data_IF_232288852659
#
_entry.id   IF_232288852659
#
_cell.length_a   1.000
_cell.length_b   1.000
_cell.length_c   1.000
_cell.angle_alpha   90.00
_cell.angle_beta   90.00
_cell.angle_gamma   90.00
#
_symmetry.space_group_name_H-M   'P 1'
#
loop_
_entity.id
_entity.type
_entity.pdbx_description
1 polymer ?
#
# COMPACT_ATOMS: atom_id res chain seq x y z
N UNK A 1 24.47 16.85 -8.01
CA UNK A 1 23.20 17.58 -7.02
C UNK A 1 23.17 19.13 -6.89
N UNK A 2 22.89 20.14 -7.68
CA UNK A 2 22.74 20.93 -7.58
C UNK A 2 23.05 21.73 -5.71
N UNK A 3 23.81 22.80 -5.98
CA UNK A 3 24.49 23.42 -4.54
C UNK A 3 23.56 23.76 -3.39
N UNK A 4 22.35 24.10 -4.02
CA UNK A 4 21.32 24.98 -3.10
C UNK A 4 20.18 23.94 -2.50
N UNK A 5 20.16 22.39 -3.03
CA UNK A 5 19.21 21.54 -2.77
C UNK A 5 19.38 20.36 -2.10
N UNK A 6 18.92 19.89 -1.35
CA UNK A 6 18.84 18.50 -0.37
C UNK A 6 18.35 17.28 -1.14
N UNK A 7 18.58 15.97 -1.31
CA UNK A 7 18.09 15.09 -1.70
C UNK A 7 17.90 13.58 -0.12
N UNK A 8 17.08 12.97 -0.36
CA UNK A 8 17.22 12.05 0.73
C UNK A 8 17.17 10.72 -0.66
N UNK A 9 17.93 9.59 -0.23
CA UNK A 9 17.31 8.47 -0.97
C UNK A 9 16.91 7.26 -0.15
N UNK A 10 15.00 7.02 -0.85
CA UNK A 10 14.39 5.98 0.05
C UNK A 10 14.66 5.06 -0.04
N UNK A 11 14.44 3.80 0.80
CA UNK A 11 14.43 2.43 0.79
C UNK A 11 14.33 1.56 -0.81
N UNK A 12 13.06 2.23 -1.76
CA UNK A 12 13.28 1.74 -3.14
C UNK A 12 14.06 2.04 -4.15
N UNK A 13 15.34 3.02 -3.93
CA UNK A 13 16.11 3.17 -4.20
C UNK A 13 16.99 1.97 -4.60
N UNK A 14 17.12 0.65 -3.92
CA UNK A 14 17.66 -0.68 -3.34
C UNK A 14 17.84 -1.12 -4.97
N UNK A 15 19.48 -1.91 -5.42
CA UNK A 15 19.72 -2.28 -6.68
C UNK A 15 19.48 -0.97 -7.49
N UNK A 16 19.72 0.24 -7.86
CA UNK A 16 19.25 0.96 -8.34
C UNK A 16 20.54 1.56 -8.95
N UNK A 17 20.80 1.87 -10.12
CA UNK A 17 22.13 2.30 -10.58
C UNK A 17 21.87 3.51 -11.02
N UNK A 18 23.17 4.08 -10.86
CA UNK A 18 23.51 5.95 -10.41
C UNK A 18 23.22 6.80 -11.79
N UNK A 19 22.54 6.27 -12.79
CA UNK A 19 21.80 6.47 -14.23
C UNK A 19 20.16 6.96 -13.68
N UNK A 20 19.58 5.42 -13.03
CA UNK A 20 18.29 6.22 -12.69
C UNK A 20 18.29 7.06 -11.53
N UNK A 21 19.24 7.00 -10.90
CA UNK A 21 18.98 8.23 -10.09
C UNK A 21 19.56 9.53 -10.34
N UNK A 22 20.29 10.12 -11.78
CA UNK A 22 20.32 11.11 -12.12
C UNK A 22 19.10 11.48 -13.06
N UNK A 23 18.58 10.50 -13.43
CA UNK A 23 16.96 10.79 -14.05
C UNK A 23 15.99 10.95 -13.15
N UNK A 24 15.54 9.81 -12.22
CA UNK A 24 15.08 10.47 -10.95
C UNK A 24 14.91 12.26 -10.25
N UNK A 25 16.41 12.78 -10.10
CA UNK A 25 16.85 13.63 -9.76
C UNK A 25 16.47 15.10 -10.58
N UNK A 26 16.53 14.58 -12.12
CA UNK A 26 16.74 15.59 -13.13
C UNK A 26 14.80 16.08 -13.21
N UNK A 27 14.02 14.57 -13.20
CA UNK A 27 12.53 14.22 -13.10
C UNK A 27 11.91 15.84 -11.69
N UNK A 28 12.87 15.37 -10.68
CA UNK A 28 12.54 16.35 -9.65
C UNK A 28 12.62 18.07 -9.83
N UNK A 29 14.01 18.16 -10.29
CA UNK A 29 14.11 19.32 -10.86
C UNK A 29 12.95 20.30 -11.67
N UNK A 30 12.77 19.07 -12.76
CA UNK A 30 11.63 19.62 -13.14
C UNK A 30 10.18 20.36 -12.62
N UNK A 31 9.85 19.56 -12.31
CA UNK A 31 8.53 19.62 -11.26
C UNK A 31 8.64 20.63 -10.50
N UNK A 32 9.91 21.12 -9.52
CA UNK A 32 10.22 21.94 -8.71
C UNK A 32 10.07 23.29 -9.63
N UNK A 33 10.68 23.29 -10.76
CA UNK A 33 10.67 24.52 -11.55
C UNK A 33 9.35 25.03 -11.91
N UNK A 34 8.43 23.71 -12.23
CA UNK A 34 7.20 23.85 -12.62
C UNK A 34 6.19 24.79 -11.15
N UNK A 35 6.42 24.23 -10.54
CA UNK A 35 5.98 24.69 -9.32
C UNK A 35 6.08 26.37 -8.88
N UNK A 36 7.70 26.31 -8.93
CA UNK A 36 8.21 27.85 -8.76
C UNK A 36 7.36 28.88 -9.70
N UNK A 37 7.54 28.49 -10.98
CA UNK A 37 7.09 29.41 -11.95
C UNK A 37 5.28 29.30 -12.08
N UNK A 38 4.88 28.58 -11.14
CA UNK A 38 3.61 28.27 -11.16
C UNK A 38 2.73 29.54 -9.87
N UNK A 39 4.06 29.16 -8.98
CA UNK A 39 3.74 30.15 -7.50
C UNK A 39 4.13 31.45 -7.93
N UNK A 40 5.14 32.44 -8.88
CA UNK A 40 4.96 33.34 -9.38
C UNK A 40 4.42 33.99 -10.08
N UNK A 41 3.32 33.21 -10.92
CA UNK A 41 2.76 33.81 -12.09
C UNK A 41 1.15 34.21 -11.11
N UNK A 42 0.60 33.20 -9.82
CA UNK A 42 -0.33 33.51 -9.25
C UNK A 42 0.03 34.32 -8.17
N UNK A 43 1.00 34.52 -7.73
CA UNK A 43 1.17 35.21 -6.64
C UNK A 43 1.03 36.59 -6.88
N UNK A 44 1.34 37.18 -8.62
CA UNK A 44 1.21 38.53 -8.84
C UNK A 44 -0.72 39.15 -8.87
N UNK A 45 -1.60 37.79 -9.07
CA UNK A 45 -2.90 37.66 -8.38
C UNK A 45 -3.59 38.35 -6.63
N UNK A 46 -2.53 38.00 -6.18
CA UNK A 46 -2.78 38.55 -4.55
C UNK A 46 -4.09 37.40 -4.32
N UNK A 47 -4.07 36.09 -4.77
CA UNK A 47 -5.36 35.35 -4.37
C UNK A 47 -5.00 33.93 -4.19
N UNK A 48 -5.45 33.26 -2.88
CA UNK A 48 -5.13 31.72 -3.03
C UNK A 48 -5.20 31.20 -4.09
N UNK A 49 -4.35 30.12 -4.36
CA UNK A 49 -4.34 29.14 -5.29
C UNK A 49 -3.45 28.07 -5.24
N UNK A 50 -4.06 27.14 -5.95
CA UNK A 50 -3.69 25.66 -6.06
C UNK A 50 -2.22 25.74 -6.71
N UNK A 51 -1.24 25.98 -6.21
CA UNK A 51 0.00 25.15 -7.53
C UNK A 51 0.20 24.15 -7.57
N UNK A 52 0.21 23.28 -6.78
CA UNK A 52 0.57 21.98 -7.03
C UNK A 52 -0.74 21.09 -6.21
N UNK A 53 -1.10 20.06 -7.00
CA UNK A 53 -1.71 19.03 -6.63
C UNK A 53 -0.85 17.68 -6.26
N UNK A 54 -1.04 17.23 -5.34
CA UNK A 54 -0.29 15.67 -5.09
C UNK A 54 -0.79 14.91 -6.20
N UNK A 55 0.27 13.89 -6.36
CA UNK A 55 -0.17 12.32 -7.27
C UNK A 55 -1.84 12.25 -6.42
N UNK A 56 -2.64 11.78 -7.61
CA UNK A 56 -3.63 11.29 -7.21
C UNK A 56 -3.36 9.47 -6.92
N UNK A 57 -4.26 9.11 -5.85
CA UNK A 57 -4.12 7.71 -5.12
C UNK A 57 -3.14 6.61 -6.21
N UNK A 58 -3.72 6.47 -6.82
CA UNK A 58 -3.24 5.67 -8.13
C UNK A 58 -1.65 5.72 -8.07
N UNK A 59 -1.48 7.07 -8.60
CA UNK A 59 0.09 7.09 -8.72
C UNK A 59 0.89 6.93 -7.28
N UNK A 60 0.48 7.54 -6.74
CA UNK A 60 1.18 7.53 -5.34
C UNK A 60 1.42 6.05 -4.92
N UNK A 61 0.52 4.77 -5.10
CA UNK A 61 0.35 3.30 -5.07
C UNK A 61 1.70 2.79 -6.15
N UNK A 62 1.82 3.43 -7.41
CA UNK A 62 2.62 3.22 -8.15
C UNK A 62 4.05 3.44 -7.62
N UNK A 63 3.84 4.57 -7.06
CA UNK A 63 5.42 5.20 -6.80
C UNK A 63 5.84 4.43 -5.38
N UNK A 64 4.88 4.02 -4.69
CA UNK A 64 5.37 3.95 -3.40
C UNK A 64 5.69 1.88 -3.54
N UNK A 65 4.90 1.01 -4.46
CA UNK A 65 4.63 -0.16 -4.28
C UNK A 65 5.09 -0.80 -5.53
N UNK A 66 5.54 -0.27 -6.93
CA UNK A 66 5.15 -0.43 -8.21
C UNK A 66 7.22 -0.94 -8.31
N UNK A 67 7.02 -2.30 -8.09
CA UNK A 67 9.08 -2.85 -8.35
C UNK A 67 9.23 -3.85 -9.78
N UNK A 68 10.25 -4.01 -9.59
CA UNK A 68 10.63 -5.36 -10.66
C UNK A 68 9.72 -6.25 -10.50
N UNK A 69 9.35 -6.80 -9.12
CA UNK A 69 9.03 -8.23 -8.72
C UNK A 69 7.10 -8.18 -9.06
N UNK A 70 6.89 -7.33 -8.84
CA UNK A 70 5.63 -7.14 -9.69
C UNK A 70 5.40 -7.65 -11.48
N UNK A 71 4.37 -8.67 -11.42
CA UNK A 71 4.38 -9.05 -12.46
C UNK A 71 3.21 -8.36 -13.85
N UNK A 72 2.70 -8.44 -12.95
CA UNK A 72 1.39 -7.36 -14.00
C UNK A 72 0.46 -6.48 -13.02
N UNK A 73 0.43 -5.17 -13.50
CA UNK A 73 -0.85 -4.03 -13.16
C UNK A 73 -2.10 -4.03 -13.99
N UNK A 74 -2.65 -4.47 -13.35
CA UNK A 74 -4.28 -4.66 -13.89
C UNK A 74 -5.48 -3.50 -13.41
N UNK A 75 -5.59 -3.12 -14.24
CA UNK A 75 -6.37 -1.70 -14.08
C UNK A 75 -7.75 -2.16 -14.79
N UNK A 76 -9.01 -1.79 -14.55
CA UNK A 76 -10.18 -1.77 -15.02
C UNK A 76 -11.08 -0.34 -15.20
N UNK A 77 -10.29 0.41 -15.35
CA UNK A 77 -10.87 2.04 -15.56
C UNK A 77 -9.82 2.41 -16.62
N UNK A 78 -10.12 2.75 -17.88
CA UNK A 78 -9.66 3.65 -19.03
C UNK A 78 -8.77 4.80 -18.27
N UNK A 79 -9.81 5.45 -17.90
CA UNK A 79 -8.58 6.83 -17.32
C UNK A 79 -7.87 6.47 -16.33
N UNK A 80 -7.99 5.58 -15.53
CA UNK A 80 -7.00 5.23 -14.87
C UNK A 80 -5.60 4.33 -15.31
N UNK A 81 -6.06 3.67 -16.47
CA UNK A 81 -4.83 2.80 -16.80
C UNK A 81 -4.16 3.91 -17.58
N UNK A 82 -4.50 4.96 -18.46
CA UNK A 82 -3.95 5.70 -19.27
C UNK A 82 -3.01 6.47 -17.76
N UNK A 83 -3.28 6.94 -16.97
CA UNK A 83 -2.46 8.27 -16.10
C UNK A 83 -2.02 6.77 -15.55
N UNK A 84 -1.80 5.66 -15.11
CA UNK A 84 -0.67 4.38 -14.76
C UNK A 84 0.03 4.14 -15.76
N UNK A 85 -0.37 4.01 -17.00
CA UNK A 85 0.95 3.57 -18.23
C UNK A 85 1.51 5.00 -18.41
N UNK A 86 0.82 5.83 -18.33
CA UNK A 86 1.95 7.67 -18.84
C UNK A 86 2.59 7.71 -17.69
N UNK A 87 2.67 7.22 -16.09
CA UNK A 87 3.37 7.40 -15.44
C UNK A 87 4.59 6.57 -15.22
N UNK A 88 4.18 5.11 -15.44
CA UNK A 88 5.19 3.88 -15.66
C UNK A 88 6.00 4.21 -17.06
N UNK A 89 5.33 4.87 -17.91
CA UNK A 89 6.36 5.05 -19.34
C UNK A 89 7.14 6.26 -19.08
N UNK A 90 7.17 6.94 -18.37
CA UNK A 90 7.60 8.32 -18.05
C UNK A 90 8.94 7.81 -16.43
N UNK A 91 8.78 6.88 -15.99
CA UNK A 91 9.73 6.41 -14.60
C UNK A 91 10.62 5.80 -15.57
N UNK A 92 9.87 4.29 -15.90
CA UNK A 92 10.35 3.38 -16.07
C UNK A 92 9.85 2.77 -17.08
N UNK A 93 10.15 3.18 -18.46
CA UNK A 93 9.67 2.78 -19.90
C UNK A 93 9.76 1.23 -20.06
N UNK A 94 10.91 0.58 -19.29
CA UNK A 94 11.13 -0.67 -20.03
C UNK A 94 9.92 -1.62 -18.87
N UNK A 95 8.90 -1.19 -17.72
CA UNK A 95 8.57 -1.89 -17.08
C UNK A 95 6.75 -1.56 -17.76
N UNK A 96 6.33 -0.26 -19.04
CA UNK A 96 5.38 -0.21 -19.21
C UNK A 96 4.25 -1.27 -19.26
N UNK A 97 4.94 -1.99 -20.69
CA UNK A 97 4.53 -3.76 -20.93
C UNK A 97 3.35 -4.57 -20.27
N UNK A 98 4.18 -3.76 -18.44
CA UNK A 98 3.16 -5.01 -16.97
C UNK A 98 2.15 -4.30 -17.19
N UNK A 99 1.56 -3.06 -17.28
CA UNK A 99 0.46 -2.40 -17.39
C UNK A 99 -0.71 -2.59 -18.46
N UNK A 100 -1.76 -3.40 -17.75
CA UNK A 100 -2.34 -4.05 -18.58
C UNK A 100 -4.36 -3.38 -18.83
N UNK A 101 -4.69 -3.37 -19.17
CA UNK A 101 -6.45 -2.78 -19.09
C UNK A 101 -7.06 -4.04 -18.89
N UNK A 102 -7.93 -4.07 -17.86
CA UNK A 102 -8.99 -5.36 -17.79
C UNK A 102 -9.98 -5.03 -18.63
N UNK A 103 -10.35 -5.60 -19.42
CA UNK A 103 -11.87 -6.29 -20.28
C UNK A 103 -12.88 -6.98 -20.58
N UNK A 104 -12.72 -7.47 -19.40
CA UNK A 104 -13.89 -8.25 -19.16
C UNK A 104 -14.99 -8.04 -18.44
N UNK A 105 -16.18 -8.44 -18.52
CA UNK A 105 -17.63 -8.46 -17.89
C UNK A 105 -17.82 -8.39 -16.50
N UNK A 106 -17.11 -9.48 -16.01
CA UNK A 106 -16.81 -10.00 -14.66
C UNK A 106 -15.75 -8.82 -13.65
N UNK A 107 -16.52 -7.98 -13.03
CA UNK A 107 -15.50 -7.48 -11.53
C UNK A 107 -13.90 -8.04 -11.26
N UNK A 108 -13.49 -7.18 -11.73
CA UNK A 108 -11.50 -7.58 -11.69
C UNK A 108 -11.34 -8.27 -10.36
N UNK A 109 -12.04 -8.12 -9.02
CA UNK A 109 -11.53 -8.73 -7.67
C UNK A 109 -12.47 -9.83 -8.26
N UNK A 110 -13.55 -10.39 -8.36
CA UNK A 110 -14.20 -11.32 -8.33
C UNK A 110 -13.05 -12.55 -9.74
N UNK A 111 -13.40 -11.77 -10.80
CA UNK A 111 -12.01 -12.62 -11.33
C UNK A 111 -10.86 -13.13 -11.10
N UNK A 112 -10.34 -12.60 -9.92
CA UNK A 112 -8.87 -12.72 -9.48
C UNK A 112 -9.15 -13.72 -7.90
N UNK A 113 -10.53 -13.93 -7.54
CA UNK A 113 -10.70 -14.41 -6.61
C UNK A 113 -10.60 -13.58 -5.23
N UNK A 114 -9.97 -12.52 -5.39
CA UNK A 114 -9.71 -11.94 -4.17
C UNK A 114 -10.61 -11.35 -3.26
N UNK A 115 -12.03 -10.95 -3.99
CA UNK A 115 -13.65 -10.38 -3.44
C UNK A 115 -13.85 -10.75 -1.89
N UNK A 116 -13.99 -12.16 -2.10
CA UNK A 116 -14.15 -13.03 -0.61
C UNK A 116 -13.12 -12.93 0.18
N UNK A 117 -12.28 -12.20 0.34
CA UNK A 117 -11.23 -11.96 0.79
C UNK A 117 -11.04 -10.02 1.62
N UNK A 118 -11.43 -9.55 0.66
CA UNK A 118 -12.28 -8.34 1.11
C UNK A 118 -12.91 -8.07 1.85
N UNK A 119 -13.98 -8.71 1.66
CA UNK A 119 -15.36 -8.82 2.16
C UNK A 119 -15.15 -9.18 3.76
N UNK A 120 -14.55 -10.72 3.74
CA UNK A 120 -13.86 -10.66 5.45
C UNK A 120 -12.99 -9.69 5.83
N UNK A 121 -12.71 -8.66 5.27
CA UNK A 121 -11.89 -7.54 6.00
C UNK A 121 -12.08 -6.54 6.97
N UNK A 122 -13.67 -6.79 6.48
CA UNK A 122 -14.98 -6.18 7.35
C UNK A 122 -15.36 -6.47 8.76
N UNK A 123 -14.72 -7.74 8.39
CA UNK A 123 -15.74 -8.57 9.66
C UNK A 123 -14.73 -8.59 11.23
N UNK A 124 -15.35 -8.12 12.34
CA UNK A 124 -14.83 -7.91 13.53
C UNK A 124 -13.75 -9.15 14.10
N UNK A 125 -14.42 -10.63 13.70
CA UNK A 125 -13.90 -11.96 13.65
C UNK A 125 -12.95 -12.46 12.87
N UNK A 126 -12.16 -12.69 12.90
CA UNK A 126 -11.24 -13.25 12.11
C UNK A 126 -10.60 -14.59 12.33
N UNK A 127 -10.75 -15.83 11.39
CA UNK A 127 -10.32 -17.01 11.30
C UNK A 127 -8.72 -17.34 11.22
N UNK A 128 -8.22 -18.41 12.17
CA UNK A 128 -6.84 -18.41 12.34
C UNK A 128 -7.21 -20.28 11.14
N UNK A 129 -5.78 -20.20 10.82
CA UNK A 129 -5.55 -21.59 10.83
C UNK A 129 -5.82 -23.10 11.20
N UNK A 130 -5.25 -22.80 12.50
CA UNK A 130 -5.61 -23.51 13.61
C UNK A 130 -7.17 -23.82 14.46
N UNK A 131 -8.14 -22.95 13.57
CA UNK A 131 -9.52 -23.12 13.86
C UNK A 131 -9.37 -21.74 15.23
N UNK A 132 -8.56 -21.62 15.46
CA UNK A 132 -8.99 -19.97 16.62
C UNK A 132 -9.28 -18.85 15.93
N UNK A 133 -9.10 -17.59 16.38
CA UNK A 133 -9.85 -16.88 15.75
C UNK A 133 -9.11 -15.08 16.49
N UNK A 134 -8.64 -14.12 16.03
CA UNK A 134 -8.64 -13.09 16.48
C UNK A 134 -9.95 -11.93 16.17
N UNK A 135 -10.03 -10.89 17.43
CA UNK A 135 -11.64 -10.34 17.49
C UNK A 135 -10.12 -8.80 17.21
N UNK A 136 -11.40 -7.84 16.53
CA UNK A 136 -10.40 -6.37 16.65
C UNK A 136 -11.29 -5.37 16.89
N UNK A 137 -11.14 -4.88 18.06
CA UNK A 137 -11.73 -3.56 18.28
C UNK A 137 -11.46 -2.27 18.19
N UNK A 138 -11.91 -1.40 17.96
CA UNK A 138 -11.40 -0.19 18.17
C UNK A 138 -12.00 0.87 19.28
N UNK A 139 -11.10 1.22 20.25
CA UNK A 139 -12.06 2.04 21.38
C UNK A 139 -11.70 3.64 20.74
N UNK A 140 -11.44 5.13 21.40
CA UNK A 140 -11.55 6.28 21.26
C UNK A 140 -10.27 6.39 21.29
N UNK A 141 -8.94 5.70 22.06
CA UNK A 141 -7.73 5.98 22.64
C UNK A 141 -6.69 5.27 21.51
N UNK A 142 -7.26 3.64 21.23
CA UNK A 142 -6.40 2.53 21.30
C UNK A 142 -7.29 1.84 20.11
N UNK A 143 -6.89 0.61 19.49
CA UNK A 143 -7.37 -0.77 19.15
C UNK A 143 -6.80 -1.87 19.90
N UNK A 144 -7.59 -2.76 20.43
CA UNK A 144 -7.50 -3.70 20.97
C UNK A 144 -7.89 -5.02 20.10
N UNK A 145 -6.67 -5.84 20.24
CA UNK A 145 -6.97 -6.73 19.30
C UNK A 145 -6.90 -8.66 20.66
N UNK A 146 -7.89 -9.18 20.37
CA UNK A 146 -8.37 -10.10 21.47
C UNK A 146 -7.38 -12.10 20.71
N UNK A 147 -6.63 -12.69 21.10
CA UNK A 147 -6.21 -13.81 20.37
C UNK A 147 -7.32 -14.89 21.10
N UNK A 148 -8.11 -15.81 20.51
CA UNK A 148 -8.28 -16.94 20.78
C UNK A 148 -8.40 -18.18 20.04
N UNK A 149 -7.68 -19.61 20.92
CA UNK A 149 -7.55 -20.77 20.17
C UNK A 149 -8.97 -21.46 19.76
N UNK A 150 -9.79 -21.29 20.12
CA UNK A 150 -10.79 -21.76 19.09
C UNK A 150 -11.23 -23.38 20.16
N UNK A 151 -11.63 -24.15 19.87
CA UNK A 151 -12.12 -25.26 20.01
C UNK A 151 -10.55 -26.58 19.65
N UNK A 152 -10.17 -27.13 20.54
CA UNK A 152 -8.95 -28.20 20.73
C UNK A 152 -9.55 -29.29 20.36
N UNK A 153 -8.79 -29.93 19.74
CA UNK A 153 -8.99 -31.34 19.97
C UNK A 153 -8.30 -31.91 21.58
N UNK A 154 -9.15 -33.32 21.85
CA UNK A 154 -8.34 -33.55 23.19
C UNK A 154 -7.19 -34.07 23.18
N UNK A 155 -6.03 -34.51 21.98
CA UNK A 155 -4.94 -34.62 22.02
C UNK A 155 -3.76 -33.58 21.38
N UNK A 156 -4.29 -32.42 21.78
CA UNK A 156 -3.22 -30.76 21.83
C UNK A 156 -2.65 -30.73 22.88
N UNK A 157 -1.74 -30.66 23.23
CA UNK A 157 -0.56 -30.02 23.92
C UNK A 157 -1.21 -28.75 24.44
N UNK A 158 -1.65 -28.10 25.44
CA UNK A 158 -2.08 -26.69 25.70
C UNK A 158 -1.12 -25.38 25.00
N UNK A 159 0.31 -25.61 25.60
CA UNK A 159 1.06 -24.65 25.20
C UNK A 159 1.31 -24.76 23.82
N UNK A 160 1.49 -26.01 23.27
CA UNK A 160 1.70 -26.03 21.70
C UNK A 160 0.93 -25.26 20.97
N UNK A 161 -0.12 -25.62 21.18
CA UNK A 161 -1.48 -24.56 20.85
C UNK A 161 -1.45 -23.46 20.78
N UNK A 162 -1.19 -23.01 21.96
CA UNK A 162 -1.12 -21.16 22.38
C UNK A 162 -0.08 -20.98 21.37
N UNK A 163 0.99 -21.22 21.40
CA UNK A 163 2.39 -20.94 20.77
C UNK A 163 1.98 -20.90 19.32
N UNK A 164 1.08 -21.92 18.46
CA UNK A 164 0.55 -21.82 17.37
C UNK A 164 -0.29 -20.79 17.45
N UNK A 165 -1.50 -20.60 17.68
CA UNK A 165 -2.01 -20.01 17.81
C UNK A 165 -1.42 -18.54 17.66
N UNK A 166 -0.57 -18.22 18.22
CA UNK A 166 -0.15 -16.67 18.48
C UNK A 166 1.05 -16.32 17.25
N UNK A 167 1.55 -17.18 17.28
CA UNK A 167 2.58 -17.31 15.62
C UNK A 167 1.35 -16.82 14.89
N UNK A 168 0.43 -17.86 14.65
CA UNK A 168 -0.49 -17.75 13.54
C UNK A 168 -1.15 -16.20 13.26
N UNK A 169 -1.88 -15.54 14.65
CA UNK A 169 -2.63 -15.03 15.09
C UNK A 169 -1.68 -13.10 14.72
N UNK A 170 0.02 -13.17 14.98
CA UNK A 170 0.58 -12.31 14.77
C UNK A 170 0.98 -12.16 13.01
N UNK A 171 1.00 -13.27 12.71
CA UNK A 171 1.17 -12.93 10.86
C UNK A 171 -0.28 -12.26 10.48
N UNK A 172 -1.72 -12.49 11.16
CA UNK A 172 -3.14 -12.47 10.53
C UNK A 172 -2.96 -10.79 11.07
N UNK A 173 -2.58 -10.74 12.17
CA UNK A 173 -2.82 -8.84 13.14
C UNK A 173 -2.11 -8.20 11.70
N UNK A 174 -1.11 -8.35 11.38
CA UNK A 174 0.37 -7.70 10.61
C UNK A 174 -0.95 -7.48 8.81
N UNK A 175 -1.01 -8.55 8.69
CA UNK A 175 -2.22 -8.72 7.41
C UNK A 175 -3.46 -7.66 7.52
N UNK A 176 -3.90 -7.56 8.41
CA UNK A 176 -5.28 -6.77 8.83
C UNK A 176 -4.88 -5.74 8.91
N UNK A 177 -3.84 -5.30 9.87
CA UNK A 177 -3.26 -3.69 10.21
C UNK A 177 -3.38 -3.11 8.84
N UNK A 178 -2.66 -3.12 7.74
CA UNK A 178 -2.68 -2.93 6.15
C UNK A 178 -3.29 -3.17 5.39
N UNK A 179 -4.10 -4.16 5.76
CA UNK A 179 -5.45 -4.14 4.63
C UNK A 179 -6.48 -2.98 5.39
N UNK A 180 -6.86 -3.07 6.80
CA UNK A 180 -7.45 -1.58 7.06
C UNK A 180 -7.24 -0.51 7.00
N UNK A 181 -5.80 -0.06 7.02
CA UNK A 181 -5.03 0.66 7.45
C UNK A 181 -5.03 1.31 8.66
N UNK A 182 -4.87 0.46 9.50
CA UNK A 182 -4.66 0.92 11.00
C UNK A 182 -4.09 1.46 11.63
N UNK A 183 -3.60 2.67 12.21
CA UNK A 183 -2.85 3.63 12.82
C UNK A 183 -3.27 3.75 14.28
N UNK A 184 -2.15 4.44 14.76
CA UNK A 184 -2.04 4.99 16.10
C UNK A 184 -1.77 3.19 17.10
N UNK A 185 -2.51 3.67 18.40
CA UNK A 185 -1.63 3.05 19.56
C UNK A 185 -2.38 0.92 18.76
N UNK A 186 -1.83 0.13 19.44
CA UNK A 186 -2.20 -0.87 18.69
C UNK A 186 -1.75 -2.10 20.45
N UNK A 187 -3.03 -2.61 20.75
CA UNK A 187 -2.70 -3.71 22.17
C UNK A 187 -3.36 -4.67 21.39
N UNK A 188 -1.99 -5.82 21.91
CA UNK A 188 -2.37 -7.13 21.25
C UNK A 188 -2.55 -7.85 22.59
N UNK A 189 -3.84 -8.74 23.00
CA UNK A 189 -3.86 -9.45 24.28
C UNK A 189 -3.77 -11.00 23.52
N UNK A 190 -2.49 -11.72 23.43
CA UNK A 190 -1.90 -13.16 23.33
C UNK A 190 -2.50 -14.24 24.29
N UNK A 191 -2.32 -15.22 23.89
CA UNK A 191 -2.63 -16.50 24.64
C UNK A 191 -1.63 -16.38 25.74
N UNK A 192 -1.52 -16.68 26.73
CA UNK A 192 -0.56 -17.43 27.26
C UNK A 192 0.11 -18.45 27.48
#
# INVERSE_FOLDING_TARGET
>A
KPKDKGFIIRTAAEGKETNDFKTDIKNLLRLWSRIKKKELKKMKKNVPALIHKDAELVIRLMRDIFTEKIGEVIVDSKDAYKKVLGYVSYITPRMANKVKLYREKSPIFKAYKIQDEIDRMVNRRIKLKSGGYIVIEATEAMIAIDVNSGKSSADTVPEELALTTNLEAAEKIAKQLRLRDIGGIIVVDFID
#
